data_IF_198035365828
#
_entry.id   IF_198035365828
#
_cell.length_a   1.000
_cell.length_b   1.000
_cell.length_c   1.000
_cell.angle_alpha   90.00
_cell.angle_beta   90.00
_cell.angle_gamma   90.00
#
_symmetry.space_group_name_H-M   'P 1'
#
loop_
_entity.id
_entity.type
_entity.pdbx_description
1 polymer ?
#
# COMPACT_ATOMS: atom_id res chain seq x y z
N UNK A 1 -14.93 -14.66 -16.98
CA UNK A 1 -14.46 -12.75 -17.22
C UNK A 1 -13.54 -12.20 -15.71
N UNK A 2 -13.94 -12.23 -14.98
CA UNK A 2 -11.98 -11.93 -14.36
C UNK A 2 -10.88 -12.95 -14.37
N UNK A 3 -10.87 -14.13 -15.08
CA UNK A 3 -9.86 -14.28 -15.41
C UNK A 3 -8.92 -14.24 -16.64
N UNK A 4 -9.81 -13.74 -18.17
CA UNK A 4 -9.77 -13.47 -19.16
C UNK A 4 -9.17 -11.78 -18.95
N UNK A 5 -10.17 -11.00 -17.57
CA UNK A 5 -9.37 -9.53 -17.94
C UNK A 5 -7.93 -9.59 -17.22
N UNK A 6 -7.32 -10.54 -16.44
CA UNK A 6 -6.62 -10.64 -15.65
C UNK A 6 -5.32 -11.22 -17.06
N UNK A 7 -5.86 -11.89 -17.76
CA UNK A 7 -4.86 -11.97 -18.75
C UNK A 7 -4.69 -11.48 -19.90
N UNK A 8 -6.24 -10.44 -20.24
CA UNK A 8 -5.65 -9.24 -21.11
C UNK A 8 -4.75 -8.03 -20.56
N UNK A 9 -4.91 -7.76 -19.21
CA UNK A 9 -4.00 -6.57 -18.43
C UNK A 9 -2.43 -7.22 -18.07
N UNK A 10 -2.37 -8.81 -18.06
CA UNK A 10 -0.88 -8.66 -17.99
C UNK A 10 -0.62 -9.07 -19.36
N UNK A 11 -1.43 -9.46 -20.18
CA UNK A 11 -0.43 -8.97 -21.76
C UNK A 11 -0.47 -7.96 -22.16
N UNK A 12 -1.28 -6.95 -22.07
CA UNK A 12 -1.26 -5.51 -22.08
C UNK A 12 0.24 -4.90 -21.28
N UNK A 13 0.88 -5.55 -20.06
CA UNK A 13 1.33 -4.86 -18.65
C UNK A 13 3.05 -5.74 -19.69
N UNK A 14 2.63 -6.11 -20.30
CA UNK A 14 3.68 -6.93 -20.53
C UNK A 14 4.20 -6.87 -21.82
N UNK A 15 3.44 -6.47 -23.15
CA UNK A 15 3.85 -5.81 -24.08
C UNK A 15 4.03 -4.12 -24.09
N UNK A 16 3.62 -3.89 -23.35
CA UNK A 16 4.16 -1.98 -22.66
C UNK A 16 5.29 -2.58 -22.32
N UNK A 17 6.27 -3.10 -21.47
CA UNK A 17 7.10 -3.71 -20.78
C UNK A 17 8.28 -4.11 -21.96
N UNK A 18 7.89 -4.46 -23.11
CA UNK A 18 8.76 -5.18 -23.53
C UNK A 18 9.17 -4.21 -24.81
N UNK A 19 7.84 -3.17 -25.08
CA UNK A 19 8.62 -2.60 -25.78
C UNK A 19 8.97 -1.52 -26.07
N UNK A 20 8.93 -0.62 -24.57
CA UNK A 20 9.83 -0.28 -23.70
C UNK A 20 11.57 -0.78 -23.02
N UNK A 21 11.47 -2.10 -23.15
CA UNK A 21 12.73 -3.03 -22.55
C UNK A 21 13.61 -2.94 -23.85
N UNK A 22 13.28 -2.74 -25.13
CA UNK A 22 13.55 -3.07 -26.14
C UNK A 22 15.05 -2.58 -26.48
N UNK A 23 15.54 -1.60 -25.71
CA UNK A 23 17.25 -1.72 -24.66
C UNK A 23 18.17 -1.77 -25.99
N UNK A 24 17.85 -1.41 -27.06
CA UNK A 24 18.89 -1.00 -28.49
C UNK A 24 18.73 0.49 -28.91
N UNK A 25 17.81 0.66 -29.04
CA UNK A 25 17.22 2.56 -29.18
C UNK A 25 17.23 2.72 -27.61
N UNK A 26 18.30 4.14 -27.79
CA UNK A 26 18.72 5.05 -27.16
C UNK A 26 17.52 5.97 -26.79
N UNK A 27 16.10 5.59 -26.97
CA UNK A 27 14.58 6.46 -27.21
C UNK A 27 14.62 7.47 -26.26
N UNK A 28 15.74 8.45 -26.22
CA UNK A 28 14.89 9.75 -25.32
C UNK A 28 13.70 10.15 -25.82
N UNK A 29 12.39 10.03 -24.75
CA UNK A 29 11.09 10.29 -25.58
C UNK A 29 11.34 11.60 -26.27
N UNK A 30 11.27 12.66 -27.03
CA UNK A 30 11.44 13.95 -28.02
C UNK A 30 10.91 14.53 -26.26
N UNK A 31 11.30 15.91 -26.39
CA UNK A 31 10.22 16.62 -25.29
C UNK A 31 9.45 16.90 -25.06
N UNK A 32 8.01 16.69 -26.50
CA UNK A 32 6.83 16.51 -26.77
C UNK A 32 5.94 15.50 -26.49
N UNK A 33 6.91 14.16 -26.72
CA UNK A 33 6.28 12.86 -25.61
C UNK A 33 6.47 12.85 -24.33
N UNK A 34 7.64 13.20 -23.91
CA UNK A 34 8.17 13.01 -22.30
C UNK A 34 6.59 14.26 -21.46
N UNK A 35 6.14 15.35 -21.98
CA UNK A 35 5.31 15.96 -21.70
C UNK A 35 3.66 15.04 -21.88
N UNK A 36 3.60 14.59 -22.70
CA UNK A 36 2.12 14.02 -22.68
C UNK A 36 2.09 12.58 -21.70
N UNK A 37 3.31 11.77 -21.49
CA UNK A 37 3.72 11.09 -20.52
C UNK A 37 3.60 11.63 -19.54
N UNK A 38 4.54 12.75 -18.89
CA UNK A 38 3.86 13.35 -17.73
C UNK A 38 2.25 14.25 -17.73
N UNK A 39 1.72 14.07 -18.26
CA UNK A 39 0.21 14.47 -18.62
C UNK A 39 -0.47 13.40 -18.30
N UNK A 40 -0.49 12.16 -18.79
CA UNK A 40 -0.75 11.12 -18.16
C UNK A 40 -1.00 10.59 -16.54
N UNK A 41 0.45 10.70 -16.08
CA UNK A 41 0.93 10.46 -14.65
C UNK A 41 0.11 11.23 -13.98
N UNK A 42 0.13 12.81 -13.78
CA UNK A 42 -0.83 13.63 -13.66
C UNK A 42 -1.96 13.29 -13.68
N UNK A 43 -2.79 12.89 -15.11
CA UNK A 43 -4.23 12.52 -14.75
C UNK A 43 -4.24 11.24 -13.71
N UNK A 44 -3.85 10.67 -13.65
CA UNK A 44 -3.78 9.03 -13.15
C UNK A 44 -3.72 9.69 -11.52
N UNK A 45 -3.05 10.45 -11.03
CA UNK A 45 -2.64 10.95 -9.35
C UNK A 45 -4.65 11.14 -9.45
N UNK A 46 -4.25 12.39 -9.93
CA UNK A 46 -5.84 12.76 -9.55
C UNK A 46 -7.13 12.00 -9.81
N UNK A 47 -7.27 11.11 -10.51
CA UNK A 47 -8.14 9.81 -10.46
C UNK A 47 -8.24 9.16 -9.45
N UNK A 48 -6.92 8.55 -8.82
CA UNK A 48 -6.84 8.27 -7.61
C UNK A 48 -6.74 9.23 -6.31
N UNK A 49 -6.97 10.17 -6.36
CA UNK A 49 -7.16 11.18 -5.20
C UNK A 49 -8.89 11.20 -5.05
N UNK A 50 -9.67 11.09 -5.88
CA UNK A 50 -10.71 11.33 -5.90
C UNK A 50 -11.36 10.22 -5.26
N UNK A 51 -11.34 8.69 -5.34
CA UNK A 51 -12.19 7.87 -3.75
C UNK A 51 -11.76 7.83 -2.85
N UNK A 52 -10.12 8.28 -3.25
CA UNK A 52 -9.86 8.36 -1.59
C UNK A 52 -9.99 9.67 -0.55
N UNK A 53 -10.74 10.48 -1.03
CA UNK A 53 -11.08 11.97 -0.61
C UNK A 53 -12.53 10.96 -0.10
N UNK A 54 -13.03 10.70 -1.21
CA UNK A 54 -14.46 10.57 -1.08
C UNK A 54 -15.02 9.12 -0.49
N UNK A 55 -14.07 8.43 -0.02
CA UNK A 55 -14.01 6.95 0.44
C UNK A 55 -14.07 6.90 2.32
N UNK A 56 -14.23 8.98 2.30
CA UNK A 56 -15.04 9.19 4.02
C UNK A 56 -16.42 9.03 4.54
N UNK A 57 -16.20 7.91 5.29
CA UNK A 57 -17.45 7.32 5.80
C UNK A 57 -18.13 8.43 7.12
N UNK A 58 -19.01 9.21 7.02
CA UNK A 58 -19.46 10.37 7.90
C UNK A 58 -20.25 9.40 9.14
N UNK A 59 -19.38 9.00 10.36
CA UNK A 59 -19.68 8.61 11.55
C UNK A 59 -18.74 7.57 11.87
N UNK A 60 -17.54 7.77 11.29
CA UNK A 60 -16.18 7.09 12.02
C UNK A 60 -15.62 8.94 11.93
N UNK A 61 -15.40 8.98 13.46
CA UNK A 61 -14.52 10.25 13.69
C UNK A 61 -13.38 9.78 12.68
N UNK A 62 -12.41 11.03 12.46
CA UNK A 62 -10.87 10.86 12.31
C UNK A 62 -10.33 9.91 13.55
N UNK A 63 -9.90 9.06 13.16
CA UNK A 63 -9.47 8.27 13.87
C UNK A 63 -7.65 8.54 13.88
N UNK A 64 -7.57 8.95 15.24
CA UNK A 64 -5.93 9.30 15.45
C UNK A 64 -5.11 8.23 15.63
N UNK A 65 -5.06 7.45 14.80
CA UNK A 65 -4.43 6.04 15.27
C UNK A 65 -2.98 6.57 14.67
N UNK A 66 -1.89 6.32 16.09
CA UNK A 66 -0.32 7.04 16.25
C UNK A 66 0.68 6.38 15.11
N UNK A 67 0.24 4.89 14.99
CA UNK A 67 1.01 4.22 14.24
C UNK A 67 0.90 4.87 12.60
N UNK A 68 -0.04 5.09 12.15
CA UNK A 68 -0.07 5.68 10.61
C UNK A 68 0.31 7.27 10.92
N UNK A 69 -0.06 8.00 12.27
CA UNK A 69 1.14 9.77 12.37
C UNK A 69 2.22 9.41 12.26
N UNK A 70 2.75 8.27 13.23
CA UNK A 70 4.41 8.46 13.03
C UNK A 70 4.81 7.55 11.82
N UNK A 71 3.82 6.90 11.17
CA UNK A 71 4.77 6.34 10.11
C UNK A 71 4.45 7.57 8.51
N UNK A 72 3.57 8.05 8.78
CA UNK A 72 3.49 9.68 7.64
C UNK A 72 4.53 10.93 7.92
N UNK A 73 4.70 11.31 9.39
CA UNK A 73 5.40 12.26 10.00
C UNK A 73 7.47 11.83 9.28
N UNK A 74 7.64 10.09 9.88
CA UNK A 74 8.85 9.51 9.11
C UNK A 74 8.71 9.54 7.38
N UNK A 75 7.68 9.38 7.02
CA UNK A 75 7.91 9.37 5.28
C UNK A 75 8.14 10.94 4.61
N UNK A 76 7.35 11.89 5.30
CA UNK A 76 7.54 13.16 4.87
C UNK A 76 8.67 13.70 5.29
N UNK A 77 9.58 13.86 6.73
CA UNK A 77 10.93 14.07 6.82
C UNK A 77 11.91 13.51 5.97
N UNK A 78 12.16 12.58 5.51
CA UNK A 78 12.50 11.34 4.66
C UNK A 78 12.48 12.13 2.92
N UNK A 79 11.21 12.55 2.80
CA UNK A 79 10.92 13.35 1.72
C UNK A 79 11.33 14.56 1.48
N UNK A 80 11.22 15.45 2.71
CA UNK A 80 11.93 17.18 2.90
C UNK A 80 14.00 16.37 2.64
N UNK A 81 14.18 15.20 2.83
CA UNK A 81 15.60 15.46 3.24
C UNK A 81 15.83 14.97 1.38
N UNK A 82 15.45 14.94 0.78
CA UNK A 82 15.81 14.68 -0.78
C UNK A 82 15.98 13.54 -1.31
N UNK A 83 15.49 12.20 -0.09
CA UNK A 83 16.60 10.99 -0.99
C UNK A 83 15.72 10.25 -1.44
N UNK A 84 16.93 9.20 -2.67
CA UNK A 84 15.74 8.82 -3.62
C UNK A 84 14.37 8.24 -2.98
N UNK A 85 13.41 8.25 -4.14
CA UNK A 85 12.40 8.50 -4.00
C UNK A 85 12.19 6.57 -3.72
N UNK A 86 12.73 6.11 -4.16
CA UNK A 86 12.54 4.30 -3.91
C UNK A 86 13.10 4.42 -1.98
N UNK A 87 14.05 4.81 -2.00
CA UNK A 87 14.84 4.54 -0.35
C UNK A 87 13.27 4.73 0.20
N UNK A 88 12.84 6.20 -0.23
CA UNK A 88 11.69 6.56 0.68
C UNK A 88 10.44 5.68 0.88
N UNK A 89 9.96 5.01 -0.26
CA UNK A 89 9.09 4.26 -0.24
C UNK A 89 9.59 3.06 0.78
N UNK A 90 10.46 2.28 0.47
CA UNK A 90 10.97 1.29 1.29
C UNK A 90 10.86 1.67 2.34
N UNK A 91 11.69 2.80 2.89
CA UNK A 91 12.07 2.59 4.23
C UNK A 91 10.55 2.84 4.97
N UNK A 92 9.72 3.95 4.52
CA UNK A 92 8.23 4.24 4.67
C UNK A 92 7.70 3.13 4.99
N UNK A 93 7.04 2.11 4.63
CA UNK A 93 7.19 0.97 4.31
C UNK A 93 6.95 0.10 5.17
N UNK A 94 8.57 -0.13 5.19
CA UNK A 94 9.46 -1.00 6.39
C UNK A 94 8.81 -0.74 7.83
N UNK A 95 8.78 0.69 7.99
CA UNK A 95 8.90 1.95 9.20
C UNK A 95 7.32 1.32 9.54
N UNK A 96 6.67 1.84 8.87
CA UNK A 96 5.00 1.10 9.28
C UNK A 96 4.91 0.19 9.89
N UNK A 97 5.44 -0.77 8.38
CA UNK A 97 5.17 -2.39 8.81
C UNK A 97 5.99 -2.86 10.37
N UNK A 98 7.00 -2.24 10.48
CA UNK A 98 7.70 -2.53 12.19
C UNK A 98 6.75 -1.83 13.31
N UNK A 99 6.30 -0.78 13.07
CA UNK A 99 5.45 0.22 13.82
C UNK A 99 4.01 -0.53 14.29
N UNK A 100 3.66 -1.31 12.93
CA UNK A 100 2.17 -2.80 12.84
C UNK A 100 2.68 -3.78 13.70
N UNK A 101 3.54 -4.65 13.64
CA UNK A 101 4.17 -5.70 13.98
C UNK A 101 3.88 -5.90 15.11
N UNK A 102 4.14 -5.10 16.38
CA UNK A 102 3.92 -5.96 17.46
C UNK A 102 2.46 -5.90 18.00
N UNK A 103 1.99 -4.54 17.16
CA UNK A 103 -0.04 -4.89 17.21
C UNK A 103 -0.51 -6.23 16.47
N UNK A 104 -0.15 -6.67 15.59
CA UNK A 104 -0.43 -8.09 14.62
C UNK A 104 0.30 -9.26 15.62
N UNK A 105 1.14 -9.31 16.06
CA UNK A 105 1.91 -10.06 17.07
C UNK A 105 1.08 -10.50 18.22
N UNK A 106 0.58 -9.31 18.53
CA UNK A 106 -0.14 -9.55 19.95
C UNK A 106 -1.61 -10.18 19.25
N UNK A 107 -2.49 -9.65 18.81
CA UNK A 107 -3.64 -10.12 17.92
C UNK A 107 -3.34 -11.34 17.50
N UNK A 108 -2.52 -11.99 16.78
CA UNK A 108 -2.21 -13.35 16.22
C UNK A 108 -2.13 -14.16 17.42
N UNK A 109 -0.84 -13.89 18.12
CA UNK A 109 -0.84 -14.42 19.62
C UNK A 109 -2.28 -14.73 20.60
N UNK A 110 -2.56 -13.81 20.67
CA UNK A 110 -4.16 -13.78 21.59
C UNK A 110 -5.13 -14.53 20.84
N UNK A 111 -5.65 -14.37 19.54
CA UNK A 111 -6.38 -14.82 19.06
C UNK A 111 -5.40 -16.61 19.05
N UNK A 112 -4.92 -16.93 18.60
CA UNK A 112 -4.23 -18.22 18.69
C UNK A 112 -4.50 -18.90 20.16
N UNK A 113 -3.95 -18.02 21.44
CA UNK A 113 -4.36 -18.49 22.80
C UNK A 113 -5.35 -18.26 23.23
N UNK A 114 -6.30 -17.74 22.48
CA UNK A 114 -7.71 -17.65 22.92
C UNK A 114 -8.89 -19.52 22.39
N UNK A 115 -8.20 -19.56 20.91
CA UNK A 115 -8.85 -20.46 19.67
C UNK A 115 -8.20 -21.77 20.98
N UNK A 116 -6.92 -21.94 21.43
CA UNK A 116 -6.64 -23.81 22.17
C UNK A 116 -7.13 -23.26 23.26
N UNK A 117 -7.50 -22.05 24.13
CA UNK A 117 -8.32 -22.31 25.49
C UNK A 117 -9.70 -22.58 25.29
N UNK A 118 -10.48 -22.30 24.25
CA UNK A 118 -11.65 -22.34 24.05
C UNK A 118 -12.10 -23.92 22.92
N UNK A 119 -10.94 -24.57 22.25
CA UNK A 119 -10.59 -26.15 22.12
C UNK A 119 -10.33 -26.94 23.14
N UNK A 120 -9.65 -26.29 24.11
CA UNK A 120 -9.25 -27.31 25.49
C UNK A 120 -10.22 -27.40 26.09
N UNK A 121 -11.41 -26.61 26.21
CA UNK A 121 -12.42 -26.81 27.19
C UNK A 121 -12.67 -25.99 28.12
N UNK A 122 -11.20 -25.28 28.52
CA UNK A 122 -11.05 -24.41 29.85
C UNK A 122 -11.95 -23.22 29.26
N UNK A 123 -12.14 -23.01 28.92
CA UNK A 123 -13.39 -20.97 29.09
C UNK A 123 -14.64 -21.49 29.39
N UNK A 124 -15.06 -22.25 30.18
CA UNK A 124 -16.34 -22.68 30.69
C UNK A 124 -16.10 -22.81 32.25
N UNK A 125 -14.54 -23.09 32.68
CA UNK A 125 -14.23 -22.59 34.14
C UNK A 125 -13.95 -21.17 34.21
N UNK A 126 -13.37 -20.65 33.14
CA UNK A 126 -13.45 -18.63 33.54
C UNK A 126 -14.33 -17.59 33.46
N UNK A 127 -15.07 -17.82 32.28
CA UNK A 127 -16.26 -16.92 32.07
C UNK A 127 -17.89 -17.65 32.54
N UNK A 128 -18.92 -17.98 33.37
CA UNK A 128 -19.72 -18.58 33.31
C UNK A 128 -21.16 -18.05 32.71
N UNK A 129 -21.21 -17.53 31.82
CA UNK A 129 -22.24 -16.88 31.29
C UNK A 129 -21.79 -16.52 29.60
#
# INVERSE_FOLDING_TARGET
MGWLMIGLLALITFFNRFAFFSRLTRYQPGAEMGAFLSFSAQSVLTAIWLPIVFSYEPGHGLDWDPDYLAATLLVTVLTLLRLPTLVVVVVGMGGFFLLRLPTLVVVVVGMGGFFLLRWLGGVALFWPW
#
